data_IF_529034149275
#
_entry.id   IF_529034149275
#
_cell.length_a   1.000
_cell.length_b   1.000
_cell.length_c   1.000
_cell.angle_alpha   90.00
_cell.angle_beta   90.00
_cell.angle_gamma   90.00
#
_symmetry.space_group_name_H-M   'P 1'
#
loop_
_entity.id
_entity.type
_entity.pdbx_description
1 polymer ?
#
# COMPACT_ATOMS: atom_id res chain seq x y z
N UNK A 1 6.19 -9.35 -4.98
CA UNK A 1 6.34 -8.04 -3.96
C UNK A 1 7.97 -9.00 -3.29
N UNK A 2 8.41 -7.20 -3.29
CA UNK A 2 9.62 -7.52 -2.53
C UNK A 2 9.65 -6.38 -1.41
N UNK A 3 10.48 -6.80 -0.44
CA UNK A 3 10.48 -5.96 0.57
C UNK A 3 11.42 -4.56 0.42
N UNK A 4 10.80 -3.70 0.86
CA UNK A 4 11.88 -2.24 0.37
C UNK A 4 12.09 -1.68 1.87
N UNK A 5 13.46 -1.46 1.82
CA UNK A 5 14.31 -0.72 3.32
C UNK A 5 14.25 1.03 2.32
N UNK A 6 14.50 1.34 1.70
CA UNK A 6 14.49 2.45 1.41
C UNK A 6 13.81 2.90 -0.29
N UNK A 7 13.98 4.76 -0.34
CA UNK A 7 13.02 4.82 -1.43
C UNK A 7 13.59 4.94 -2.70
N UNK A 8 14.40 4.16 -2.98
CA UNK A 8 15.37 3.38 -4.24
C UNK A 8 14.13 2.47 -4.42
N UNK A 9 14.31 1.44 -3.44
CA UNK A 9 13.29 -0.05 -3.70
C UNK A 9 12.13 0.43 -4.23
N UNK A 10 11.14 1.61 -4.00
CA UNK A 10 10.06 1.83 -4.23
C UNK A 10 9.81 2.21 -6.07
N UNK A 11 11.25 2.09 -6.55
CA UNK A 11 11.11 2.80 -8.20
C UNK A 11 10.29 2.27 -9.41
N UNK A 12 9.46 2.39 -9.36
CA UNK A 12 8.47 1.91 -10.35
C UNK A 12 7.35 0.72 -9.79
N UNK A 13 7.01 0.71 -8.62
CA UNK A 13 6.54 0.24 -7.38
C UNK A 13 4.61 0.92 -7.89
N UNK A 14 3.38 0.55 -8.39
CA UNK A 14 2.60 0.60 -7.83
C UNK A 14 2.20 0.22 -6.55
N UNK A 15 1.47 1.49 -5.46
CA UNK A 15 1.05 0.89 -4.83
C UNK A 15 -0.10 1.70 -4.17
N UNK A 16 -1.04 1.61 -4.12
CA UNK A 16 -2.50 1.52 -3.88
C UNK A 16 -2.41 2.50 -2.61
N UNK A 17 -2.92 3.81 -2.64
CA UNK A 17 -3.25 4.76 -1.77
C UNK A 17 -4.72 4.83 -1.46
N UNK A 18 -5.12 5.71 -0.66
CA UNK A 18 -6.50 6.29 -0.40
C UNK A 18 -6.51 7.18 -1.30
N UNK A 19 -8.04 7.69 -1.71
CA UNK A 19 -8.01 9.10 -2.61
C UNK A 19 -7.83 10.02 -1.45
N UNK A 20 -6.53 10.34 -1.91
CA UNK A 20 -6.41 11.81 -1.11
C UNK A 20 -5.02 12.63 -1.80
N UNK A 21 -5.13 13.71 -2.17
CA UNK A 21 -4.46 14.56 -2.46
C UNK A 21 -2.60 14.19 -1.66
N UNK A 22 -2.91 14.45 -0.54
CA UNK A 22 -1.32 14.44 0.48
C UNK A 22 -1.24 12.75 -0.01
N UNK A 23 -1.82 11.93 0.19
CA UNK A 23 -1.06 10.57 0.76
C UNK A 23 -0.51 9.89 -0.93
N UNK A 24 -1.03 10.55 -1.58
CA UNK A 24 -0.57 10.63 -3.33
C UNK A 24 0.94 11.16 -3.50
N UNK A 25 1.05 12.37 -2.62
CA UNK A 25 2.31 13.56 -2.92
C UNK A 25 3.45 12.34 -1.99
N UNK A 26 2.52 11.91 -0.86
CA UNK A 26 3.43 10.90 0.09
C UNK A 26 4.35 10.11 -0.65
N UNK A 27 3.51 8.89 -1.11
CA UNK A 27 4.24 7.89 -1.79
C UNK A 27 4.67 8.34 -3.30
N UNK A 28 4.63 9.62 -3.69
CA UNK A 28 5.55 10.00 -5.13
C UNK A 28 6.40 10.44 -3.77
N UNK A 29 6.76 11.00 -2.94
CA UNK A 29 7.79 11.46 -2.26
C UNK A 29 8.51 10.25 -1.83
N UNK A 30 8.41 8.98 -1.74
CA UNK A 30 8.71 8.17 -1.36
C UNK A 30 9.18 6.79 -2.33
N UNK A 31 9.02 7.49 -3.77
CA UNK A 31 9.64 6.71 -4.96
C UNK A 31 8.98 6.04 -5.36
N UNK A 32 7.48 5.67 -5.16
CA UNK A 32 6.52 5.17 -5.72
C UNK A 32 6.13 5.60 -6.62
N UNK A 33 5.20 4.86 -7.53
CA UNK A 33 4.18 4.82 -8.27
C UNK A 33 2.50 4.90 -7.79
N UNK A 34 2.09 5.86 -6.54
CA UNK A 34 0.86 5.76 -6.25
C UNK A 34 -0.17 6.02 -7.31
N UNK A 35 -0.86 5.06 -6.69
CA UNK A 35 -2.74 4.11 -7.29
C UNK A 35 -3.62 4.52 -6.55
N UNK A 36 -4.02 5.80 -6.71
CA UNK A 36 -5.53 6.01 -6.10
C UNK A 36 -6.83 5.07 -5.95
N UNK A 37 -6.81 4.33 -5.44
CA UNK A 37 -8.39 3.19 -5.46
C UNK A 37 -9.22 3.41 -4.51
N UNK A 38 -10.31 3.01 -4.95
CA UNK A 38 -11.65 2.86 -3.41
C UNK A 38 -10.76 1.09 -2.88
N UNK A 39 -11.75 1.30 -2.02
CA UNK A 39 -11.37 0.15 -1.03
C UNK A 39 -11.82 -1.39 -1.59
N UNK A 40 -12.95 -1.27 -2.29
CA UNK A 40 -13.53 -2.08 -2.91
C UNK A 40 -12.65 -2.82 -4.06
N UNK A 41 -11.64 -2.33 -4.78
CA UNK A 41 -10.92 -3.09 -5.93
C UNK A 41 -10.03 -3.43 -5.34
N UNK A 42 -8.78 -3.49 -4.10
CA UNK A 42 -8.16 -3.53 -3.63
C UNK A 42 -7.59 -5.02 -3.46
N UNK A 43 -8.19 -5.68 -3.24
CA UNK A 43 -7.79 -7.25 -3.09
C UNK A 43 -8.04 -7.33 -4.49
N UNK A 44 -8.83 -7.56 -5.49
CA UNK A 44 -8.92 -7.63 -6.67
C UNK A 44 -7.80 -6.65 -7.39
N UNK A 45 -7.12 -5.84 -7.41
CA UNK A 45 -6.13 -5.25 -8.16
C UNK A 45 -4.87 -5.94 -7.26
N UNK A 46 -4.54 -6.35 -6.30
CA UNK A 46 -3.41 -6.64 -5.63
C UNK A 46 -3.29 -8.13 -6.27
N UNK A 47 -4.65 -9.13 -6.51
CA UNK A 47 -4.55 -10.23 -7.12
C UNK A 47 -4.07 -10.33 -8.50
N UNK A 48 -4.23 -9.37 -9.78
CA UNK A 48 -4.26 -9.62 -10.66
C UNK A 48 -2.84 -8.70 -11.29
N UNK A 49 -1.86 -8.29 -9.77
CA UNK A 49 -1.23 -7.72 -10.18
C UNK A 49 -0.96 -5.81 -10.42
N UNK A 50 -2.16 -5.55 -11.03
CA UNK A 50 -2.65 -4.02 -11.47
C UNK A 50 -2.08 -2.78 -10.53
N UNK A 51 -2.06 -3.55 -8.70
CA UNK A 51 -0.79 -2.86 -8.15
C UNK A 51 -0.03 -3.44 -7.46
N UNK A 52 1.37 -3.42 -7.01
CA UNK A 52 2.23 -4.20 -6.11
C UNK A 52 2.17 -4.16 -4.64
N UNK A 53 1.48 -3.24 -3.71
CA UNK A 53 1.69 -2.91 -2.42
C UNK A 53 0.61 -2.11 -2.59
N UNK A 54 0.19 -1.86 -1.05
CA UNK A 54 -0.85 -1.41 -0.63
C UNK A 54 -0.64 -0.55 1.35
N UNK A 55 -0.84 0.37 1.61
CA UNK A 55 -0.95 0.46 3.08
C UNK A 55 -2.27 0.77 3.58
N UNK A 56 -2.13 -0.19 4.89
CA UNK A 56 -3.04 -0.27 5.95
C UNK A 56 -3.09 -0.40 7.48
N UNK A 57 -3.39 -0.54 8.48
CA UNK A 57 -2.81 -1.05 10.40
C UNK A 57 -2.82 -2.43 9.52
N UNK A 58 -1.99 -3.48 10.54
CA UNK A 58 -2.14 -4.99 10.78
C UNK A 58 -3.24 -5.49 11.24
N UNK A 59 -4.06 -4.56 11.92
CA UNK A 59 -5.54 -5.62 12.32
C UNK A 59 -6.46 -5.29 10.74
N UNK A 60 -6.41 -4.53 10.07
CA UNK A 60 -6.78 -4.26 8.91
C UNK A 60 -6.67 -5.09 7.87
N UNK A 61 -5.40 -5.35 7.84
CA UNK A 61 -4.51 -6.24 7.00
C UNK A 61 -5.08 -7.91 7.10
N UNK A 62 -5.00 -7.71 8.16
CA UNK A 62 -5.78 -9.33 9.01
C UNK A 62 -7.69 -9.56 8.79
N UNK A 63 -8.20 -8.72 9.28
CA UNK A 63 -9.25 -8.64 8.61
C UNK A 63 -10.45 -9.10 7.78
N UNK A 64 -9.53 -8.39 6.93
CA UNK A 64 -9.72 -8.21 5.25
C UNK A 64 -9.05 -9.67 4.24
N UNK A 65 -7.78 -9.86 4.86
CA UNK A 65 -7.30 -11.63 4.78
C UNK A 65 -6.17 -10.48 3.18
N UNK A 66 -5.47 -9.67 3.31
CA UNK A 66 -4.65 -8.69 2.73
C UNK A 66 -3.52 -9.84 2.44
N UNK A 67 -3.14 -10.28 3.38
CA UNK A 67 -1.99 -11.20 3.33
C UNK A 67 -1.72 -13.09 2.32
N UNK A 68 -3.41 -12.74 1.80
CA UNK A 68 -3.92 -13.71 0.82
C UNK A 68 -3.16 -13.33 -0.81
N UNK A 69 -2.86 -11.96 -0.71
CA UNK A 69 -2.30 -11.17 -2.13
C UNK A 69 -1.70 -10.41 -1.87
N UNK A 70 -1.46 -9.93 -0.68
CA UNK A 70 0.16 -9.48 -0.15
C UNK A 70 1.07 -10.29 0.78
N UNK A 71 1.72 -10.92 0.15
CA UNK A 71 3.16 -11.84 0.88
C UNK A 71 4.28 -11.26 1.73
N UNK A 72 3.91 -9.91 1.43
CA UNK A 72 5.49 -8.74 2.12
C UNK A 72 4.69 -7.90 3.15
N UNK A 73 5.04 -7.73 4.08
CA UNK A 73 4.77 -6.57 5.03
C UNK A 73 6.07 -5.70 5.17
N UNK A 74 6.13 -4.63 5.11
CA UNK A 74 7.37 -3.57 5.54
C UNK A 74 6.66 -2.48 6.53
N UNK A 75 7.05 -2.53 7.82
CA UNK A 75 6.70 -1.33 8.99
C UNK A 75 8.15 -0.52 8.94
N UNK A 76 6.98 0.83 8.26
CA UNK A 76 8.26 1.76 8.09
C UNK A 76 7.75 3.00 9.08
N UNK A 77 6.56 2.77 10.14
CA UNK A 77 6.27 4.02 11.02
C UNK A 77 6.04 5.09 10.79
N UNK A 78 5.06 5.16 9.26
CA UNK A 78 5.03 6.60 8.85
C UNK A 78 3.67 7.17 9.18
N UNK A 79 2.50 6.35 9.62
CA UNK A 79 1.62 7.08 9.76
C UNK A 79 1.20 6.09 10.85
N UNK A 80 0.12 6.39 11.66
CA UNK A 80 -1.00 5.69 12.26
C UNK A 80 -2.24 5.94 12.33
N UNK A 81 -3.06 4.57 12.12
CA UNK A 81 -4.38 4.42 12.04
C UNK A 81 -4.87 4.30 13.23
N UNK A 82 -5.76 5.13 13.56
CA UNK A 82 -6.68 4.76 14.97
C UNK A 82 -8.52 4.69 14.59
N UNK A 83 -8.65 3.76 14.95
CA UNK A 83 -10.10 3.32 15.03
C UNK A 83 -10.58 4.58 15.94
N UNK A 84 -11.49 5.19 15.87
CA UNK A 84 -12.41 6.38 16.47
C UNK A 84 -13.16 5.30 17.40
#
# INVERSE_FOLDING_TARGET
QAPFSSPADLGGVKVRVMTSPLLVETYKAFGAVPTPLPWGEVFGALQTGMIQGQENPMFYIESNKLYEVSAVITDIGHNIFTTA
#
